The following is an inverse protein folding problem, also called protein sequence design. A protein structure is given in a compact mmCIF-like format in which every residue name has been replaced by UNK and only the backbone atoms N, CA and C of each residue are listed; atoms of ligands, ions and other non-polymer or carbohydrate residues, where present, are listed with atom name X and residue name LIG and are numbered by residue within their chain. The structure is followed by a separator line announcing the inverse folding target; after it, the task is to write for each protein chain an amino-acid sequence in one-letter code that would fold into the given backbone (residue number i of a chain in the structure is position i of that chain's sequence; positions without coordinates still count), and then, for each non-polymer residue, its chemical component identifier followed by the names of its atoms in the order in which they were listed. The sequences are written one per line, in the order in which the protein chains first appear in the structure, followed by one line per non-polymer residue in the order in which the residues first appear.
data_IF_312640324977
#
_entry.id   IF_312640324977
#
_cell.length_a   1.000
_cell.length_b   1.000
_cell.length_c   1.000
_cell.angle_alpha   90.00
_cell.angle_beta   90.00
_cell.angle_gamma   90.00
#
_symmetry.space_group_name_H-M   'P 1'
#
loop_
_entity.id
_entity.type
_entity.pdbx_description
1 polymer ?
#
# COMPACT_ATOMS: atom_id res chain seq x y z
N UNK A 1 -2.40 28.67 -23.80
CA UNK A 1 -2.58 27.64 -24.69
C UNK A 1 -3.22 26.36 -23.48
N UNK A 2 -4.31 25.81 -23.96
CA UNK A 2 -5.15 24.86 -23.45
C UNK A 2 -3.96 23.71 -23.15
N UNK A 3 -3.85 22.94 -21.98
CA UNK A 3 -3.40 21.81 -22.20
C UNK A 3 -3.96 20.73 -22.93
N UNK A 4 -3.20 19.75 -23.40
CA UNK A 4 -4.08 18.47 -24.32
C UNK A 4 -4.20 17.68 -23.10
N UNK A 5 -4.92 16.44 -23.13
CA UNK A 5 -5.35 15.38 -22.93
C UNK A 5 -4.23 14.94 -22.20
N UNK A 6 -3.02 14.63 -23.48
CA UNK A 6 -2.07 14.10 -23.69
C UNK A 6 -0.84 14.49 -22.72
N UNK A 7 -1.06 15.65 -22.98
CA UNK A 7 -0.03 16.37 -22.31
C UNK A 7 -0.14 16.50 -20.28
N UNK A 8 -1.58 16.69 -20.36
CA UNK A 8 -1.77 16.20 -18.81
C UNK A 8 -1.92 14.86 -18.40
N UNK A 9 -1.88 13.79 -19.11
CA UNK A 9 -1.89 12.23 -18.43
C UNK A 9 -0.06 12.47 -18.58
N UNK A 10 0.85 13.10 -19.56
CA UNK A 10 2.59 13.09 -19.28
C UNK A 10 2.68 13.68 -17.84
N UNK A 11 2.47 14.38 -17.57
CA UNK A 11 2.61 15.62 -16.43
C UNK A 11 2.30 14.75 -15.56
N UNK A 12 1.03 14.00 -15.19
CA UNK A 12 1.06 13.24 -13.90
C UNK A 12 1.43 12.19 -13.83
N UNK A 13 1.97 11.00 -14.84
CA UNK A 13 3.05 10.33 -14.66
C UNK A 13 4.24 10.53 -14.35
N UNK A 14 4.52 11.74 -14.87
CA UNK A 14 6.02 12.48 -14.39
C UNK A 14 6.02 12.93 -12.63
N UNK A 15 4.95 13.53 -12.04
CA UNK A 15 4.50 13.50 -10.86
C UNK A 15 4.33 11.94 -10.16
N UNK A 16 3.86 11.23 -10.48
CA UNK A 16 4.03 10.09 -9.59
C UNK A 16 5.92 9.48 -9.67
N UNK A 17 6.08 10.04 -10.89
CA UNK A 17 7.77 9.47 -10.72
C UNK A 17 8.34 10.35 -9.64
N UNK A 18 8.25 11.38 -9.54
CA UNK A 18 8.75 12.24 -8.64
C UNK A 18 8.01 12.32 -7.16
N UNK A 19 7.14 11.95 -6.70
CA UNK A 19 6.54 11.11 -5.78
C UNK A 19 7.13 9.87 -5.47
N UNK A 20 7.40 8.91 -6.14
CA UNK A 20 8.20 7.93 -5.83
C UNK A 20 9.57 7.87 -5.21
N UNK A 21 10.51 9.18 -5.93
CA UNK A 21 11.85 9.28 -5.30
C UNK A 21 11.66 10.34 -4.33
N UNK A 22 10.72 11.36 -3.92
CA UNK A 22 10.26 12.03 -2.60
C UNK A 22 10.55 11.06 -1.39
N UNK A 23 9.60 9.85 -1.73
CA UNK A 23 8.84 8.65 -0.63
C UNK A 23 10.25 8.00 -0.36
N UNK A 24 11.26 7.61 -1.43
CA UNK A 24 12.49 6.94 -1.58
C UNK A 24 13.79 7.64 -0.28
N UNK A 25 13.62 9.15 -0.42
CA UNK A 25 14.62 9.64 0.31
C UNK A 25 14.35 10.26 1.93
N UNK A 26 12.77 10.18 2.03
CA UNK A 26 12.36 9.96 3.13
C UNK A 26 12.45 9.07 4.33
N UNK A 27 12.96 7.83 3.67
CA UNK A 27 13.08 6.50 4.28
C UNK A 27 14.31 6.65 4.90
N UNK A 28 14.27 5.70 6.67
CA UNK A 28 15.40 5.79 7.08
C UNK A 28 15.61 4.53 7.22
N UNK A 29 16.73 4.19 7.02
CA UNK A 29 17.49 2.60 7.22
C UNK A 29 16.75 1.70 8.09
N UNK A 30 17.16 1.86 9.42
CA UNK A 30 16.58 1.66 11.07
C UNK A 30 14.82 0.89 10.24
N UNK A 31 13.93 2.47 10.04
CA UNK A 31 12.72 1.86 10.10
C UNK A 31 12.33 0.95 8.96
N UNK A 32 13.02 0.98 7.88
CA UNK A 32 12.57 -0.04 6.96
C UNK A 32 13.55 -1.46 7.39
N UNK A 33 14.31 -1.83 7.60
CA UNK A 33 14.74 -2.97 7.95
C UNK A 33 14.05 -3.62 9.74
N UNK A 34 13.10 -2.77 10.49
CA UNK A 34 12.36 -3.24 11.87
C UNK A 34 11.20 -3.46 10.80
N UNK A 35 10.74 -2.68 10.15
CA UNK A 35 9.40 -3.08 9.11
C UNK A 35 9.66 -4.64 8.35
N UNK A 36 9.93 -4.87 7.92
CA UNK A 36 11.28 -6.42 7.26
C UNK A 36 11.10 -7.59 8.23
N UNK A 37 12.00 -7.49 9.62
CA UNK A 37 12.13 -8.00 10.00
C UNK A 37 10.33 -8.06 10.92
N UNK A 38 10.14 -7.58 11.58
CA UNK A 38 8.59 -7.73 11.89
C UNK A 38 7.63 -8.46 10.99
N UNK A 39 7.57 -8.35 9.71
CA UNK A 39 6.69 -9.15 8.80
C UNK A 39 7.35 -10.23 8.47
N UNK A 40 8.63 -10.22 8.15
CA UNK A 40 9.41 -11.89 8.21
C UNK A 40 9.28 -12.36 9.19
N UNK A 41 8.90 -12.26 10.82
CA UNK A 41 8.81 -13.34 11.54
C UNK A 41 7.44 -13.24 11.77
N UNK A 42 6.50 -12.45 11.44
CA UNK A 42 4.93 -12.95 11.76
C UNK A 42 4.79 -14.35 11.48
N UNK A 43 4.44 -14.92 12.18
CA UNK A 43 3.66 -16.13 12.58
C UNK A 43 2.48 -16.48 12.20
N UNK A 44 1.37 -15.35 11.81
CA UNK A 44 -0.12 -15.32 12.06
C UNK A 44 -0.56 -14.83 10.57
N UNK A 45 -1.26 -13.74 10.35
CA UNK A 45 -1.97 -13.31 9.70
C UNK A 45 -1.77 -11.38 9.58
N UNK A 46 -1.37 -10.92 8.11
CA UNK A 46 -1.30 -9.87 8.33
C UNK A 46 -2.35 -9.14 7.44
N UNK A 47 -2.79 -8.16 8.47
CA UNK A 47 -4.23 -8.04 8.40
C UNK A 47 -4.02 -6.42 7.92
N UNK A 48 -4.28 -5.80 6.71
CA UNK A 48 -4.56 -4.00 6.44
C UNK A 48 -5.66 -3.75 5.99
N UNK A 49 -5.44 -2.66 6.86
CA UNK A 49 -6.47 -2.09 7.05
C UNK A 49 -6.95 -0.48 6.74
N UNK A 50 -7.74 -0.16 6.08
CA UNK A 50 -7.87 1.46 5.33
C UNK A 50 -9.01 1.82 4.49
N UNK A 51 -9.50 2.87 4.40
CA UNK A 51 -10.61 3.73 3.64
C UNK A 51 -10.11 4.30 1.95
N UNK A 52 -11.44 3.99 1.14
CA UNK A 52 -11.02 4.86 0.40
C UNK A 52 -10.20 4.70 -1.06
N UNK A 53 -9.05 5.71 -1.72
CA UNK A 53 -8.44 5.34 -2.33
C UNK A 53 -7.08 4.18 -1.65
N UNK A 54 -6.66 4.53 0.03
CA UNK A 54 -5.61 3.65 0.55
C UNK A 54 -6.17 2.06 1.30
N UNK A 55 -7.48 1.72 1.32
CA UNK A 55 -8.26 0.91 0.83
C UNK A 55 -7.48 -0.01 -0.26
N UNK A 56 -7.83 0.53 -1.55
CA UNK A 56 -7.24 -0.02 -3.04
C UNK A 56 -6.22 -0.67 -2.83
N UNK A 57 -5.34 0.00 -2.04
CA UNK A 57 -3.70 0.32 -2.37
C UNK A 57 -3.51 -0.88 -1.05
N UNK A 58 -4.28 -1.27 -0.03
CA UNK A 58 -4.32 -1.93 1.33
C UNK A 58 -4.65 -3.58 0.36
N UNK A 59 -5.67 -3.20 -0.71
CA UNK A 59 -5.95 -4.76 -1.12
C UNK A 59 -4.59 -5.17 -1.78
N UNK A 60 -3.83 -4.32 -2.75
CA UNK A 60 -3.00 -4.80 -3.41
C UNK A 60 -1.89 -5.21 -2.45
N UNK A 61 -1.24 -4.28 -1.91
CA UNK A 61 -0.47 -5.00 -0.87
C UNK A 61 -0.82 -6.64 -0.31
N UNK A 62 -2.39 -6.58 0.81
CA UNK A 62 -2.74 -7.94 0.68
C UNK A 62 -2.41 -9.15 -0.36
N UNK A 63 -2.53 -8.78 -1.11
CA UNK A 63 -2.47 -9.43 -2.47
C UNK A 63 -0.91 -9.52 -2.59
N UNK A 64 -0.12 -8.75 -2.80
CA UNK A 64 1.39 -8.92 -3.13
C UNK A 64 1.93 -9.87 -2.32
N UNK A 65 1.84 -9.49 -0.69
CA UNK A 65 2.30 -10.16 0.51
C UNK A 65 1.75 -11.84 0.39
N UNK A 66 0.53 -12.14 0.30
CA UNK A 66 0.32 -13.19 0.23
C UNK A 66 0.91 -14.06 -1.08
N UNK A 67 0.95 -13.54 -2.44
CA UNK A 67 1.58 -14.59 -3.57
C UNK A 67 3.29 -14.58 -3.38
N UNK A 68 3.78 -13.83 -2.11
CA UNK A 68 5.20 -13.96 -1.64
C UNK A 68 5.48 -14.48 -0.71
N UNK A 69 4.16 -15.53 -0.16
CA UNK A 69 4.51 -16.26 0.91
C UNK A 69 3.95 -15.74 2.22
N UNK A 70 3.49 -14.77 2.41
CA UNK A 70 3.44 -14.05 3.87
C UNK A 70 1.73 -13.81 3.89
N UNK A 71 0.98 -14.64 4.38
CA UNK A 71 -0.56 -14.79 4.53
C UNK A 71 -1.13 -13.48 4.92
N UNK A 72 -1.79 -12.52 3.86
CA UNK A 72 -2.19 -11.14 4.52
C UNK A 72 -3.47 -11.16 3.91
N UNK A 73 -4.60 -10.39 4.50
CA UNK A 73 -5.65 -10.15 4.47
C UNK A 73 -6.04 -8.69 4.25
N UNK A 74 -7.33 -7.99 3.63
CA UNK A 74 -7.56 -6.58 3.53
C UNK A 74 -9.07 -6.74 4.34
N UNK A 75 -9.06 -5.65 5.42
CA UNK A 75 -10.17 -5.71 6.16
C UNK A 75 -10.49 -4.04 6.16
N UNK A 76 -11.59 -4.24 5.22
CA UNK A 76 -12.75 -2.79 5.71
C UNK A 76 -13.06 -2.47 7.03
N UNK A 77 -12.50 -1.06 7.80
CA UNK A 77 -12.83 -0.35 8.94
C UNK A 77 -14.83 -0.76 9.22
N UNK A 78 -15.28 -0.54 7.97
CA UNK A 78 -17.02 -0.39 8.02
C UNK A 78 -17.01 -1.94 8.54
N UNK A 79 -16.41 -2.83 7.83
CA UNK A 79 -16.84 -4.27 8.17
C UNK A 79 -16.39 -4.88 9.66
N UNK A 80 -14.99 -4.54 9.68
CA UNK A 80 -14.60 -4.54 11.41
C UNK A 80 -15.38 -4.67 12.41
N UNK A 81 -15.91 -3.78 12.08
CA UNK A 81 -16.83 -2.83 13.06
C UNK A 81 -18.08 -4.06 13.15
N UNK A 82 -18.69 -4.67 12.30
CA UNK A 82 -19.98 -5.68 12.49
C UNK A 82 -19.51 -6.63 12.71
N UNK A 83 -18.12 -7.18 13.11
CA UNK A 83 -17.53 -8.25 13.20
C UNK A 83 -17.19 -9.48 12.01
N UNK A 84 -16.68 -8.54 11.08
CA UNK A 84 -16.39 -9.21 9.76
C UNK A 84 -14.31 -9.25 10.13
N UNK A 85 -13.80 -10.35 9.83
CA UNK A 85 -12.50 -10.88 9.77
C UNK A 85 -11.53 -10.78 8.64
N UNK A 86 -12.50 -9.97 7.13
CA UNK A 86 -11.81 -9.68 6.26
C UNK A 86 -11.84 -11.18 5.59
N UNK A 87 -12.98 -11.91 5.22
CA UNK A 87 -13.44 -13.21 4.59
C UNK A 87 -12.95 -12.91 2.99
#
# INVERSE_FOLDING_TARGET
MEKTCFSQVVERLKIEADAITLAANRLQPQEVEQAVELLANCRGKVVLVGVGKSGIVGRKIAATLTSTGTLATYLHPGDAMHGDLGS
#
